data_IF_713074516282
#
_entry.id   IF_713074516282
#
_cell.length_a   1.000
_cell.length_b   1.000
_cell.length_c   1.000
_cell.angle_alpha   90.00
_cell.angle_beta   90.00
_cell.angle_gamma   90.00
#
_symmetry.space_group_name_H-M   'P 1'
#
loop_
_entity.id
_entity.type
_entity.pdbx_description
1 polymer ?
#
# COMPACT_ATOMS: atom_id res chain seq x y z
N UNK A 1 -47.76 17.18 18.08
CA UNK A 1 -46.37 16.72 19.21
C UNK A 1 -45.78 15.66 18.60
N UNK A 2 -44.33 16.57 17.97
CA UNK A 2 -43.82 15.80 17.60
C UNK A 2 -42.45 15.83 18.49
N UNK A 3 -41.98 14.08 19.09
CA UNK A 3 -41.00 13.63 20.11
C UNK A 3 -39.88 14.03 19.41
N UNK A 4 -39.02 14.99 19.24
CA UNK A 4 -37.71 14.72 18.80
C UNK A 4 -36.90 13.71 19.35
N UNK A 5 -36.25 12.79 18.91
CA UNK A 5 -35.46 11.82 19.79
C UNK A 5 -33.92 12.46 19.44
N UNK A 6 -33.22 12.92 20.79
CA UNK A 6 -31.93 13.37 20.70
C UNK A 6 -30.80 12.35 19.91
N UNK A 7 -30.28 12.94 18.82
CA UNK A 7 -29.24 12.10 17.64
C UNK A 7 -27.90 12.60 18.79
N UNK A 8 -27.69 12.81 20.13
CA UNK A 8 -26.47 13.45 20.95
C UNK A 8 -25.68 12.35 21.25
N UNK A 9 -25.81 10.94 21.83
CA UNK A 9 -24.66 10.38 22.22
C UNK A 9 -24.03 9.22 21.42
N UNK A 10 -23.67 8.91 20.41
CA UNK A 10 -23.10 8.41 19.30
C UNK A 10 -21.90 9.12 18.56
N UNK A 11 -21.54 10.07 19.35
CA UNK A 11 -20.09 10.88 18.23
C UNK A 11 -19.35 11.34 19.20
N UNK A 12 -18.46 10.43 20.37
CA UNK A 12 -17.53 10.89 21.02
C UNK A 12 -15.99 9.80 20.91
N UNK A 13 -16.33 9.04 19.99
CA UNK A 13 -15.64 7.65 19.67
C UNK A 13 -14.41 7.86 17.72
N UNK A 14 -15.26 9.44 17.43
CA UNK A 14 -14.92 9.86 15.93
C UNK A 14 -14.71 11.28 15.81
N UNK A 15 -13.31 11.67 15.47
CA UNK A 15 -13.14 13.04 15.47
C UNK A 15 -12.56 13.21 14.34
N UNK A 16 -13.17 13.87 13.72
CA UNK A 16 -12.21 14.83 12.80
C UNK A 16 -11.26 14.88 11.96
N UNK A 17 -11.70 15.52 10.49
CA UNK A 17 -10.89 14.97 9.13
C UNK A 17 -9.77 15.98 9.65
N UNK A 18 -8.70 15.14 9.23
CA UNK A 18 -7.49 15.62 9.42
C UNK A 18 -6.39 14.95 8.59
N UNK A 19 -5.66 15.86 7.45
CA UNK A 19 -4.66 15.37 5.89
C UNK A 19 -3.92 14.23 6.45
N UNK A 20 -4.11 13.07 5.75
CA UNK A 20 -3.50 11.98 5.85
C UNK A 20 -1.98 11.86 5.88
N UNK A 21 -1.34 11.97 7.37
CA UNK A 21 -0.06 12.12 7.70
C UNK A 21 0.80 10.68 7.11
N UNK A 22 -0.02 9.23 7.64
CA UNK A 22 0.66 8.03 7.12
C UNK A 22 -0.09 7.67 5.75
N UNK A 23 -1.05 8.33 5.01
CA UNK A 23 -1.46 7.76 3.84
C UNK A 23 -2.22 6.90 3.71
N UNK A 24 -2.34 6.18 4.84
CA UNK A 24 -3.32 4.80 4.65
C UNK A 24 -5.09 5.14 4.78
N UNK A 25 -5.32 4.38 4.21
CA UNK A 25 -7.05 4.97 3.31
C UNK A 25 -7.72 3.82 3.88
N UNK A 26 -9.16 3.98 3.71
CA UNK A 26 -9.88 2.99 4.30
C UNK A 26 -10.47 2.29 5.48
N UNK A 27 -9.78 3.12 6.65
CA UNK A 27 -10.38 2.63 8.07
C UNK A 27 -10.63 3.85 8.79
N UNK A 28 -11.26 3.12 10.07
CA UNK A 28 -12.07 4.00 10.94
C UNK A 28 -11.05 4.72 11.91
N UNK A 29 -9.70 4.50 11.74
CA UNK A 29 -8.70 4.88 12.82
C UNK A 29 -7.85 6.17 12.34
N UNK A 30 -7.55 7.18 13.40
CA UNK A 30 -7.23 8.58 12.74
C UNK A 30 -6.19 8.34 12.76
N UNK A 31 -5.03 9.26 12.38
CA UNK A 31 -3.91 9.88 12.42
C UNK A 31 -3.35 10.14 13.48
N UNK A 32 -4.39 10.88 14.36
CA UNK A 32 -3.90 11.09 15.80
C UNK A 32 -3.68 9.77 16.73
N UNK A 33 -4.74 8.70 16.76
CA UNK A 33 -4.10 7.60 17.37
C UNK A 33 -3.15 6.64 16.66
N UNK A 34 -3.18 6.63 15.07
CA UNK A 34 -1.94 5.90 14.64
C UNK A 34 -0.45 6.70 15.30
N UNK A 35 -0.39 8.04 15.29
CA UNK A 35 0.70 8.65 15.81
C UNK A 35 1.06 8.38 17.53
N UNK A 36 -0.44 8.13 17.95
CA UNK A 36 0.35 7.92 19.65
C UNK A 36 0.32 6.98 19.74
N UNK A 37 -0.26 5.66 19.13
CA UNK A 37 0.41 4.18 19.50
C UNK A 37 1.69 4.14 19.12
N UNK A 38 2.17 4.44 18.14
CA UNK A 38 3.34 4.86 16.97
C UNK A 38 4.98 5.46 18.36
N UNK A 39 4.27 6.35 18.49
CA UNK A 39 5.62 7.22 19.71
C UNK A 39 4.93 6.40 20.75
N UNK A 40 4.26 6.03 21.54
CA UNK A 40 4.14 5.02 22.66
C UNK A 40 5.38 3.83 22.31
N UNK A 41 4.88 2.93 21.66
CA UNK A 41 6.13 2.21 21.32
C UNK A 41 7.38 2.53 20.82
N UNK A 42 7.65 3.73 20.31
CA UNK A 42 8.98 3.77 19.92
C UNK A 42 9.55 4.98 21.32
N UNK A 43 8.66 5.44 21.86
CA UNK A 43 8.88 5.83 23.46
C UNK A 43 9.74 4.82 24.29
N UNK A 44 8.80 3.82 24.46
CA UNK A 44 9.66 2.69 25.20
C UNK A 44 10.12 2.09 24.42
N UNK A 45 10.54 1.46 23.15
CA UNK A 45 12.46 1.19 22.91
C UNK A 45 13.22 2.02 23.01
N UNK A 46 13.20 3.69 22.74
CA UNK A 46 13.90 4.48 23.23
C UNK A 46 14.57 4.26 24.39
N UNK A 47 13.73 4.10 25.43
CA UNK A 47 14.03 3.71 26.77
C UNK A 47 14.92 2.63 27.15
N UNK A 48 14.49 1.57 26.43
CA UNK A 48 15.31 0.48 26.31
C UNK A 48 16.99 0.33 25.40
N UNK A 49 16.01 0.99 24.41
CA UNK A 49 17.54 1.32 24.08
C UNK A 49 18.49 2.24 24.67
N UNK A 50 18.29 2.97 24.98
CA UNK A 50 19.23 3.95 25.86
C UNK A 50 19.75 3.51 27.39
N UNK A 51 19.56 2.35 27.54
CA UNK A 51 19.85 1.01 28.82
C UNK A 51 19.03 2.03 30.20
N UNK A 52 18.12 2.52 30.17
CA UNK A 52 17.15 3.12 30.63
C UNK A 52 16.12 2.79 31.15
N UNK A 53 15.67 1.32 31.25
CA UNK A 53 14.72 0.26 31.55
C UNK A 53 15.74 -0.31 32.49
N UNK A 54 14.22 -0.94 33.39
CA UNK A 54 14.57 -1.43 34.88
C UNK A 54 14.13 -2.78 34.50
N UNK A 55 14.92 -3.90 34.50
CA UNK A 55 14.36 -5.15 34.40
C UNK A 55 13.84 -5.43 35.94
N UNK A 56 14.32 -7.09 36.61
CA UNK A 56 13.77 -7.73 37.58
C UNK A 56 15.17 -7.50 38.64
N UNK A 57 14.78 -6.68 39.29
CA UNK A 57 16.65 -6.37 40.45
C UNK A 57 17.17 -5.56 39.77
N UNK A 58 17.49 -5.35 37.97
CA UNK A 58 18.85 -5.09 37.17
C UNK A 58 18.33 -3.87 36.48
N UNK A 59 19.37 -3.12 35.80
CA UNK A 59 19.24 -1.78 34.89
C UNK A 59 19.72 -2.88 33.93
N UNK A 60 18.77 -2.99 32.81
CA UNK A 60 19.34 -3.86 31.54
C UNK A 60 19.92 -2.52 30.91
N UNK A 61 21.06 -3.53 29.81
CA UNK A 61 22.16 -3.10 29.22
C UNK A 61 21.11 -2.12 27.87
N UNK A 62 22.31 -1.15 27.53
CA UNK A 62 21.60 -0.24 26.57
C UNK A 62 21.44 -1.70 25.31
N UNK A 63 20.48 -1.17 24.09
CA UNK A 63 20.56 -2.19 23.17
C UNK A 63 21.59 -1.17 21.80
N UNK A 64 22.19 -2.06 21.06
CA UNK A 64 22.82 -1.96 20.02
C UNK A 64 22.17 -1.94 18.62
N UNK A 65 21.19 -2.15 18.32
CA UNK A 65 20.71 -2.23 17.18
C UNK A 65 19.19 -2.57 17.51
N UNK A 66 18.37 -1.85 18.01
CA UNK A 66 17.36 -1.32 18.07
C UNK A 66 16.37 -0.48 16.93
N UNK A 67 15.42 -1.05 16.16
CA UNK A 67 15.24 -0.60 15.01
C UNK A 67 14.26 0.55 15.44
N UNK A 68 13.86 1.91 14.72
CA UNK A 68 12.93 2.31 14.93
C UNK A 68 11.51 2.13 14.25
N UNK A 69 10.23 1.53 14.60
CA UNK A 69 9.48 1.46 14.34
C UNK A 69 8.51 2.34 13.19
N UNK A 70 7.96 2.19 12.40
CA UNK A 70 7.40 2.49 11.42
C UNK A 70 5.87 1.98 11.44
N UNK A 71 4.69 2.42 11.23
CA UNK A 71 3.71 2.65 11.16
C UNK A 71 3.22 1.41 9.28
N UNK A 72 2.91 0.41 9.40
CA UNK A 72 2.68 0.05 8.19
C UNK A 72 1.11 -0.53 7.50
N UNK A 73 0.64 0.75 6.62
CA UNK A 73 -0.56 0.67 6.08
C UNK A 73 -1.39 -0.54 5.82
N UNK A 74 -0.30 -1.09 5.34
CA UNK A 74 -0.45 -2.53 4.42
C UNK A 74 -0.85 -3.41 5.88
N UNK A 75 0.50 -3.62 6.79
CA UNK A 75 -0.33 -4.31 7.87
C UNK A 75 -1.69 -4.04 8.75
N UNK A 76 -2.08 -2.82 8.36
CA UNK A 76 -3.11 -2.58 9.33
C UNK A 76 -4.52 -2.63 8.75
N UNK A 77 -4.36 -3.11 7.19
CA UNK A 77 -5.33 -3.15 6.43
C UNK A 77 -5.42 -4.79 6.95
N UNK A 78 -5.06 -5.68 7.41
CA UNK A 78 -4.73 -6.87 7.13
C UNK A 78 -5.07 -7.41 8.94
N UNK A 79 -4.74 -5.89 9.78
CA UNK A 79 -4.97 -6.09 11.36
C UNK A 79 -6.69 -5.97 11.21
N UNK A 80 -7.53 -4.98 10.46
CA UNK A 80 -8.84 -4.25 10.12
C UNK A 80 -9.48 -5.59 9.35
N UNK A 81 -9.12 -6.49 8.73
CA UNK A 81 -9.91 -7.62 8.02
C UNK A 81 -10.03 -8.84 9.25
N UNK A 82 -8.69 -8.45 10.22
CA UNK A 82 -8.70 -10.03 11.63
C UNK A 82 -9.64 -9.24 13.00
N UNK A 83 -9.82 -7.90 13.10
CA UNK A 83 -10.74 -7.59 13.99
C UNK A 83 -11.80 -7.52 14.11
N UNK A 84 -12.54 -7.49 12.92
CA UNK A 84 -13.64 -7.91 13.06
C UNK A 84 -14.83 -8.60 14.10
N UNK A 85 -14.42 -9.73 14.17
CA UNK A 85 -14.84 -11.09 14.86
C UNK A 85 -14.45 -10.80 16.58
N UNK A 86 -14.26 -9.55 16.95
CA UNK A 86 -14.00 -8.99 17.84
C UNK A 86 -13.05 -10.15 19.07
N UNK A 87 -11.98 -10.70 18.52
CA UNK A 87 -11.30 -11.97 18.86
C UNK A 87 -9.89 -12.25 17.71
N UNK A 88 -8.97 -12.45 18.76
CA UNK A 88 -7.90 -12.68 17.70
C UNK A 88 -7.74 -14.17 16.85
N UNK A 89 -7.44 -13.95 15.60
CA UNK A 89 -7.35 -15.04 15.09
C UNK A 89 -6.44 -15.78 15.76
N UNK A 90 -6.49 -17.04 15.05
CA UNK A 90 -5.53 -18.51 15.96
C UNK A 90 -4.30 -18.12 15.76
N UNK A 91 -3.64 -17.48 14.23
CA UNK A 91 -2.59 -17.08 13.95
C UNK A 91 -2.51 -15.75 13.26
N UNK A 92 -0.99 -15.08 13.13
CA UNK A 92 -1.27 -13.85 12.16
C UNK A 92 -0.78 -14.02 10.65
N UNK A 93 -1.40 -13.45 9.94
CA UNK A 93 -1.53 -13.66 8.75
C UNK A 93 -0.32 -14.51 7.82
N UNK A 94 0.93 -14.40 8.08
CA UNK A 94 2.44 -14.78 7.86
C UNK A 94 3.00 -15.36 9.02
N UNK A 95 3.54 -16.60 8.70
CA UNK A 95 4.33 -17.13 9.96
C UNK A 95 5.59 -16.19 10.64
N UNK A 96 5.07 -15.41 9.66
CA UNK A 96 7.43 -14.49 10.23
C UNK A 96 6.51 -13.15 11.12
N UNK A 97 5.02 -13.02 11.00
CA UNK A 97 4.42 -12.01 11.98
C UNK A 97 4.37 -12.02 12.90
N UNK A 98 4.18 -11.72 14.26
CA UNK A 98 3.63 -11.38 15.49
C UNK A 98 2.27 -11.25 15.61
N UNK A 99 1.64 -11.14 16.66
CA UNK A 99 0.79 -10.69 16.96
C UNK A 99 0.45 -10.48 18.70
N UNK A 100 -0.37 -9.21 18.67
CA UNK A 100 -0.48 -8.88 20.52
C UNK A 100 -2.59 -8.51 20.32
N UNK A 101 -2.74 -8.59 20.96
CA UNK A 101 -4.26 -8.64 21.44
C UNK A 101 -5.05 -8.17 22.82
N UNK A 102 -5.75 -7.22 22.93
CA UNK A 102 -6.25 -7.37 24.49
C UNK A 102 -7.94 -7.04 24.34
N UNK A 103 -8.83 -7.26 25.20
CA UNK A 103 -9.98 -6.94 25.86
C UNK A 103 -9.58 -6.01 26.65
N UNK A 104 -9.93 -4.53 26.71
CA UNK A 104 -9.97 -3.58 27.59
C UNK A 104 -11.23 -2.77 27.63
N UNK A 105 -11.75 -2.95 29.49
CA UNK A 105 -12.59 -2.67 29.78
C UNK A 105 -13.39 -0.87 29.46
N UNK A 106 -14.44 -0.70 29.14
CA UNK A 106 -14.38 0.85 28.35
C UNK A 106 -15.30 1.14 29.53
N UNK A 107 -14.81 2.01 30.82
CA UNK A 107 -14.97 3.04 32.00
C UNK A 107 -14.93 4.46 31.64
N UNK A 108 -16.19 4.85 31.73
CA UNK A 108 -16.87 6.13 31.51
C UNK A 108 -16.68 6.29 29.87
N UNK A 109 -15.95 7.76 29.46
CA UNK A 109 -15.77 7.96 28.07
C UNK A 109 -15.38 6.86 27.36
N UNK A 110 -15.15 6.90 25.98
CA UNK A 110 -14.27 6.29 25.39
C UNK A 110 -13.36 7.52 24.98
N UNK A 111 -12.34 6.90 25.16
CA UNK A 111 -11.02 7.59 24.62
C UNK A 111 -10.11 6.23 24.53
N UNK A 112 -10.09 6.20 23.16
CA UNK A 112 -9.53 4.71 22.84
C UNK A 112 -7.83 5.11 22.74
N UNK A 113 -7.89 6.18 22.40
CA UNK A 113 -6.03 6.39 22.74
C UNK A 113 -5.55 6.57 24.16
N UNK A 114 -6.28 6.87 24.87
CA UNK A 114 -5.32 6.83 26.51
C UNK A 114 -5.96 5.04 26.64
N UNK A 115 -6.52 4.79 26.40
CA UNK A 115 -7.53 3.45 26.79
C UNK A 115 -5.94 2.16 25.99
N UNK A 116 -5.31 2.51 25.09
CA UNK A 116 -4.30 1.59 24.35
C UNK A 116 -2.84 2.28 24.69
N UNK A 117 -2.81 3.46 25.00
CA UNK A 117 -1.41 3.75 25.55
C UNK A 117 -1.26 3.25 26.91
N UNK A 118 -2.03 3.54 28.00
CA UNK A 118 -2.06 2.36 29.46
C UNK A 118 -2.01 1.12 29.19
N UNK A 119 -2.85 0.37 28.13
CA UNK A 119 -2.55 -1.08 27.90
C UNK A 119 -1.37 -1.02 27.16
N UNK A 120 -0.16 -0.48 26.07
CA UNK A 120 0.77 -0.68 25.65
C UNK A 120 1.92 -0.75 26.63
N UNK A 121 1.78 0.29 27.86
CA UNK A 121 2.73 0.12 28.98
C UNK A 121 2.50 -0.38 29.68
N UNK A 122 1.12 -1.09 30.49
CA UNK A 122 1.01 -2.11 31.08
C UNK A 122 1.94 -3.40 30.46
N UNK A 123 1.45 -3.55 29.08
CA UNK A 123 2.12 -4.96 28.79
C UNK A 123 3.71 -4.58 28.73
N UNK A 124 4.18 -3.52 28.58
CA UNK A 124 5.56 -3.20 28.39
C UNK A 124 6.42 -3.34 30.28
N UNK A 125 5.68 -2.35 31.06
CA UNK A 125 5.81 -3.27 32.72
C UNK A 125 5.82 -4.50 32.59
N UNK A 126 4.84 -5.11 32.64
CA UNK A 126 4.88 -6.35 33.39
C UNK A 126 5.86 -7.21 32.76
N UNK A 127 6.56 -7.45 31.14
CA UNK A 127 7.47 -8.13 30.56
C UNK A 127 8.75 -7.55 31.04
N UNK A 128 9.14 -6.24 30.78
CA UNK A 128 10.20 -5.99 31.43
C UNK A 128 10.20 -6.02 32.73
N UNK A 129 9.77 -6.15 33.77
CA UNK A 129 10.24 -6.72 35.11
C UNK A 129 10.16 -8.44 35.50
N UNK A 130 10.06 -9.05 34.47
CA UNK A 130 10.60 -10.27 34.32
C UNK A 130 12.12 -10.33 33.53
N UNK A 131 12.13 -9.52 32.90
CA UNK A 131 13.86 -9.33 32.22
C UNK A 131 14.97 -9.43 33.56
N UNK A 132 15.92 -10.61 33.27
CA UNK A 132 17.32 -10.20 34.49
C UNK A 132 18.57 -10.26 33.25
N UNK A 133 18.15 -10.32 32.15
CA UNK A 133 18.97 -9.63 30.76
C UNK A 133 18.43 -9.54 29.57
N UNK A 134 18.85 -9.59 28.43
CA UNK A 134 18.68 -9.19 26.70
C UNK A 134 17.84 -10.32 26.38
N UNK A 135 17.68 -11.39 26.98
CA UNK A 135 17.12 -12.61 26.30
C UNK A 135 15.49 -12.49 26.54
N UNK A 136 14.54 -13.03 25.56
CA UNK A 136 13.47 -13.79 25.44
C UNK A 136 12.88 -13.99 26.71
N UNK A 137 12.13 -13.76 27.49
CA UNK A 137 11.98 -14.53 28.91
C UNK A 137 10.43 -15.28 28.31
N UNK A 138 9.28 -15.14 27.88
CA UNK A 138 7.97 -15.55 27.52
C UNK A 138 7.89 -14.87 26.14
N UNK A 139 7.20 -16.01 25.05
CA UNK A 139 5.94 -15.16 24.22
C UNK A 139 5.32 -14.40 24.65
N UNK A 140 4.94 -13.27 24.90
CA UNK A 140 4.54 -12.03 25.23
C UNK A 140 4.34 -10.55 24.87
N UNK A 141 3.54 -10.04 24.94
CA UNK A 141 3.26 -8.44 24.36
C UNK A 141 4.54 -7.56 24.54
N UNK A 142 4.86 -7.68 25.17
CA UNK A 142 6.53 -6.97 25.71
C UNK A 142 7.51 -7.69 24.81
N UNK A 143 7.81 -8.89 24.38
CA UNK A 143 8.88 -9.31 23.81
C UNK A 143 8.80 -8.72 22.41
N UNK A 144 6.85 -9.05 21.50
CA UNK A 144 7.02 -8.41 20.32
C UNK A 144 6.97 -7.21 20.11
N UNK A 145 6.48 -6.19 21.37
CA UNK A 145 7.03 -4.43 21.03
C UNK A 145 8.77 -4.50 21.23
N UNK A 146 9.18 -5.08 21.90
CA UNK A 146 10.96 -4.82 22.25
C UNK A 146 11.72 -5.85 21.33
N UNK A 147 11.53 -6.18 20.63
CA UNK A 147 12.06 -7.08 19.77
C UNK A 147 12.93 -6.61 18.62
N UNK A 148 14.42 -6.03 18.76
CA UNK A 148 14.84 -5.11 17.83
C UNK A 148 14.71 -5.29 16.37
N UNK A 149 15.10 -6.35 15.76
CA UNK A 149 14.45 -6.46 14.45
C UNK A 149 13.28 -6.37 13.84
N UNK A 150 12.26 -5.87 14.62
CA UNK A 150 10.96 -5.33 13.61
C UNK A 150 11.08 -4.10 13.49
N UNK A 151 11.24 -3.48 12.13
CA UNK A 151 10.93 -2.09 11.82
C UNK A 151 9.43 -1.72 11.33
N UNK A 152 8.27 -2.96 11.10
CA UNK A 152 7.03 -2.41 10.38
C UNK A 152 6.09 -2.80 12.15
N UNK A 153 5.22 -1.96 12.07
CA UNK A 153 4.05 -2.64 12.58
C UNK A 153 2.77 -2.37 12.20
N UNK A 154 1.41 -2.78 12.57
CA UNK A 154 0.29 -1.68 12.60
C UNK A 154 -0.83 -2.42 13.86
N UNK A 155 -1.73 -1.22 14.23
CA UNK A 155 -2.45 -1.59 15.13
C UNK A 155 -4.30 -1.49 14.82
N UNK A 156 -5.11 -2.08 15.19
CA UNK A 156 -6.44 -1.72 15.45
C UNK A 156 -7.24 -1.98 16.40
N UNK A 157 -8.22 -1.75 16.58
CA UNK A 157 -9.26 -1.24 17.72
C UNK A 157 -10.77 -1.62 17.33
N UNK A 158 -11.37 -2.51 17.68
CA UNK A 158 -12.70 -2.34 17.74
C UNK A 158 -13.65 -2.20 18.94
N UNK A 159 -14.92 -1.92 18.94
CA UNK A 159 -15.52 -1.61 20.47
C UNK A 159 -16.62 -3.24 20.26
N UNK A 160 -16.59 -3.57 21.40
CA UNK A 160 -17.12 -5.01 21.10
C UNK A 160 -17.74 -4.89 23.10
N UNK A 161 -18.89 -5.32 22.94
CA UNK A 161 -20.20 -5.32 24.34
C UNK A 161 -19.37 -4.66 25.28
N UNK A 162 -19.28 -3.43 25.44
CA UNK A 162 -18.63 -2.85 26.32
C UNK A 162 -17.11 -2.62 26.60
N UNK A 163 -16.55 -3.64 25.66
CA UNK A 163 -14.72 -3.33 26.01
C UNK A 163 -14.29 -2.96 24.73
N UNK A 164 -13.48 -1.99 24.82
CA UNK A 164 -12.14 -1.92 23.47
C UNK A 164 -11.20 -3.44 23.02
N UNK A 165 -11.65 -3.98 22.04
CA UNK A 165 -10.82 -5.36 21.34
C UNK A 165 -9.74 -4.25 20.55
N UNK A 166 -8.51 -4.29 21.17
CA UNK A 166 -7.14 -4.06 20.98
C UNK A 166 -6.19 -5.43 19.88
N UNK A 167 -5.92 -5.41 18.54
CA UNK A 167 -5.22 -6.31 18.55
C UNK A 167 -4.09 -5.46 17.43
N UNK A 168 -2.47 -6.01 17.53
CA UNK A 168 -1.66 -5.47 16.62
C UNK A 168 -0.45 -6.41 16.07
N UNK A 169 -0.43 -6.32 14.70
CA UNK A 169 0.72 -7.21 14.26
C UNK A 169 1.87 -6.49 14.28
N UNK A 170 2.52 -7.23 13.95
CA UNK A 170 4.40 -6.86 13.97
C UNK A 170 5.52 -7.41 13.15
N UNK A 171 6.18 -6.96 11.97
CA UNK A 171 6.76 -7.86 10.87
C UNK A 171 7.99 -8.52 10.99
N UNK A 172 7.82 -8.82 12.36
CA UNK A 172 9.14 -10.06 12.85
C UNK A 172 8.90 -10.30 14.17
N UNK A 173 8.82 -11.56 14.23
CA UNK A 173 8.53 -12.44 15.38
C UNK A 173 9.40 -12.38 16.15
N UNK A 174 9.12 -12.20 17.42
CA UNK A 174 10.43 -12.13 18.40
C UNK A 174 10.92 -13.90 18.73
N UNK A 175 11.87 -14.25 18.69
CA UNK A 175 12.56 -15.27 18.68
C UNK A 175 11.72 -16.32 20.20
N UNK A 176 12.19 -17.59 19.78
CA UNK A 176 11.24 -18.09 21.54
C UNK A 176 12.92 -17.68 22.77
N UNK A 177 11.94 -18.37 23.51
CA UNK A 177 12.49 -18.03 25.08
C UNK A 177 14.03 -18.03 24.94
N UNK A 178 14.75 -17.90 25.89
CA UNK A 178 16.67 -17.83 25.71
C UNK A 178 17.55 -17.01 24.68
N UNK A 179 16.78 -16.58 23.56
CA UNK A 179 16.95 -16.25 22.20
C UNK A 179 17.31 -14.82 22.90
N UNK A 180 18.22 -13.95 22.32
CA UNK A 180 18.84 -12.34 22.37
C UNK A 180 17.36 -11.54 21.70
N UNK A 181 16.57 -10.44 22.61
CA UNK A 181 15.80 -9.71 22.22
C UNK A 181 15.94 -8.70 21.71
N UNK A 182 17.46 -8.07 21.79
CA UNK A 182 17.91 -7.25 21.63
C UNK A 182 19.47 -7.42 21.20
N UNK A 183 20.54 -6.98 20.91
CA UNK A 183 22.13 -6.74 21.11
C UNK A 183 22.01 -5.92 22.03
N UNK A 184 22.77 -6.17 23.16
CA UNK A 184 23.27 -5.43 24.17
C UNK A 184 24.86 -5.13 24.08
N UNK A 185 24.93 -3.60 24.74
CA UNK A 185 26.18 -2.96 24.18
C UNK A 185 27.12 -4.03 25.52
N UNK A 186 28.20 -3.90 25.27
CA UNK A 186 29.05 -4.44 25.79
C UNK A 186 29.58 -4.12 27.29
N UNK A 187 29.36 -2.83 27.21
CA UNK A 187 29.12 -2.71 29.13
C UNK A 187 28.52 -1.84 29.11
N UNK A 188 27.90 -1.55 30.37
CA UNK A 188 27.02 -0.46 30.57
C UNK A 188 27.78 1.09 30.84
N UNK A 189 26.97 1.94 30.06
CA UNK A 189 27.29 3.29 30.04
C UNK A 189 28.14 3.35 27.83
N UNK A 190 28.09 2.20 27.58
CA UNK A 190 28.38 2.85 26.20
C UNK A 190 27.34 2.73 25.31
N UNK A 191 27.31 3.48 24.27
CA UNK A 191 26.73 4.21 23.27
C UNK A 191 25.73 3.30 22.53
N UNK A 192 24.30 3.60 22.12
CA UNK A 192 23.21 2.69 21.38
C UNK A 192 23.59 2.75 19.94
N UNK A 193 23.10 1.59 19.15
CA UNK A 193 23.29 2.11 18.04
C UNK A 193 24.36 1.84 17.29
N UNK A 194 25.41 0.94 17.98
CA UNK A 194 26.59 0.38 17.71
C UNK A 194 26.82 -0.77 16.74
N UNK A 195 25.57 -1.29 16.20
CA UNK A 195 25.40 -2.49 15.92
C UNK A 195 23.69 -2.31 14.63
N UNK A 196 23.74 -0.94 14.68
CA UNK A 196 22.69 -0.42 13.45
C UNK A 196 22.73 -1.33 12.45
N UNK A 197 21.51 -1.95 12.24
CA UNK A 197 21.65 -2.46 10.40
C UNK A 197 22.15 -1.76 9.24
N UNK A 198 22.54 -2.62 8.31
CA UNK A 198 22.89 -1.94 6.87
C UNK A 198 21.74 -1.82 6.16
N UNK A 199 21.79 -0.44 4.94
CA UNK A 199 20.55 -0.16 3.96
C UNK A 199 20.84 -1.61 3.71
N UNK A 200 19.27 -2.46 2.98
CA UNK A 200 19.63 -3.58 2.16
C UNK A 200 19.48 -3.02 0.55
N UNK A 201 19.41 -2.47 0.50
CA UNK A 201 19.39 -1.95 -1.36
C UNK A 201 19.87 -0.47 -1.47
N UNK A 202 19.75 0.94 -1.23
CA UNK A 202 20.38 2.05 -1.36
C UNK A 202 20.52 2.38 -0.18
N UNK A 203 21.69 3.41 -0.10
CA UNK A 203 22.87 3.27 -0.62
C UNK A 203 23.37 1.58 0.26
N UNK A 204 23.86 0.40 -0.78
CA UNK A 204 24.09 -0.63 -0.11
C UNK A 204 25.62 -0.76 0.89
N UNK A 205 25.40 -1.52 1.98
CA UNK A 205 26.14 -1.61 2.99
C UNK A 205 26.66 -0.56 3.96
N UNK A 206 25.98 0.82 3.58
CA UNK A 206 25.71 1.74 4.64
C UNK A 206 24.87 1.39 5.75
N UNK A 207 25.43 1.56 6.89
CA UNK A 207 24.86 1.55 8.23
C UNK A 207 23.42 2.89 8.31
N UNK A 208 22.78 2.21 8.47
CA UNK A 208 21.15 2.80 8.90
C UNK A 208 21.58 4.55 9.88
N UNK A 209 21.01 5.45 10.11
CA UNK A 209 21.24 6.22 11.13
C UNK A 209 20.82 6.13 12.37
N UNK A 210 21.68 6.82 13.21
CA UNK A 210 20.92 6.38 14.44
C UNK A 210 20.45 7.88 15.04
N UNK A 211 19.17 7.35 15.56
CA UNK A 211 18.35 8.89 15.92
C UNK A 211 17.27 8.85 17.11
N UNK A 212 17.78 9.94 18.21
CA UNK A 212 17.04 9.46 19.53
C UNK A 212 17.55 7.97 20.06
N UNK A 213 18.89 7.26 19.74
CA UNK A 213 19.07 5.88 20.20
C UNK A 213 18.92 4.68 19.30
N UNK A 214 17.29 5.23 18.77
CA UNK A 214 17.03 4.26 17.53
C UNK A 214 17.87 4.09 16.34
N UNK A 215 18.00 3.13 15.71
CA UNK A 215 18.50 2.44 14.23
C UNK A 215 17.09 2.88 13.15
N UNK A 216 17.30 3.80 12.68
CA UNK A 216 16.52 4.33 11.45
C UNK A 216 16.58 3.22 10.16
N UNK A 217 15.87 2.06 10.41
CA UNK A 217 15.56 1.51 9.39
C UNK A 217 14.48 1.67 8.27
N UNK A 218 14.68 1.67 7.51
CA UNK A 218 13.01 1.62 6.26
C UNK A 218 11.95 0.67 6.94
N UNK A 219 11.19 1.00 6.54
CA UNK A 219 10.18 0.00 6.50
C UNK A 219 10.24 -1.45 5.33
N UNK A 220 9.72 -2.52 6.45
CA UNK A 220 9.47 -3.30 5.34
C UNK A 220 8.67 -3.58 4.86
N UNK A 221 7.40 -3.21 4.21
CA UNK A 221 6.35 -3.17 4.65
C UNK A 221 5.58 -4.50 4.16
N UNK A 222 4.49 -4.84 4.59
CA UNK A 222 3.22 -6.11 4.45
C UNK A 222 2.93 -6.28 3.16
N UNK A 223 3.33 -7.71 2.66
CA UNK A 223 2.79 -8.06 2.00
C UNK A 223 1.21 -8.31 1.64
N UNK A 224 0.21 -7.65 1.10
CA UNK A 224 -0.99 -8.33 0.86
C UNK A 224 -1.48 -9.56 0.12
N UNK A 225 -1.93 -9.79 0.38
CA UNK A 225 -2.48 -10.96 -0.57
C UNK A 225 -3.40 -10.39 -1.37
N UNK A 226 -3.56 -10.26 -2.76
CA UNK A 226 -4.76 -9.40 -3.88
C UNK A 226 -5.66 -10.30 -3.81
N UNK A 227 -7.20 -9.21 -4.37
CA UNK A 227 -8.59 -10.14 -4.26
C UNK A 227 -8.47 -9.57 -5.72
N UNK A 228 -8.10 -8.59 -6.44
CA UNK A 228 -8.27 -8.07 -7.91
C UNK A 228 -7.07 -8.97 -9.04
N UNK A 229 -5.93 -9.76 -8.29
CA UNK A 229 -5.48 -11.12 -8.99
C UNK A 229 -6.13 -12.42 -8.82
N UNK A 230 -5.84 -12.95 -9.89
CA UNK A 230 -6.57 -14.49 -9.71
C UNK A 230 -5.83 -15.04 -8.54
N UNK A 231 -6.11 -16.21 -8.60
CA UNK A 231 -5.83 -16.89 -6.84
C UNK A 231 -4.16 -18.12 -7.42
N UNK A 232 -4.14 -18.54 -6.19
CA UNK A 232 -3.02 -19.50 -6.67
C UNK A 232 -1.56 -19.35 -7.55
N UNK A 233 -1.11 -19.37 -8.22
CA UNK A 233 0.11 -19.43 -8.88
C UNK A 233 0.29 -17.27 -9.28
N UNK A 234 -1.64 -17.00 -9.73
CA UNK A 234 -1.81 -15.64 -10.47
C UNK A 234 -2.23 -14.81 -9.00
N UNK A 235 -1.79 -14.99 -7.77
CA UNK A 235 -2.26 -14.45 -6.62
C UNK A 235 -0.89 -13.14 -6.64
N UNK A 236 -1.73 -11.96 -6.88
CA UNK A 236 -0.26 -10.94 -6.44
C UNK A 236 -0.45 -11.06 -5.16
N UNK A 237 1.13 -11.25 -4.55
CA UNK A 237 2.05 -10.85 -3.19
C UNK A 237 2.96 -9.87 -3.22
N UNK A 238 2.67 -8.65 -2.68
CA UNK A 238 3.94 -7.69 -2.92
C UNK A 238 2.96 -6.42 -2.27
N UNK A 239 4.32 -5.43 -3.11
CA UNK A 239 4.32 -3.85 -2.90
C UNK A 239 2.94 -3.18 -2.91
N UNK A 240 2.22 -3.68 -4.01
CA UNK A 240 0.75 -2.34 -3.96
C UNK A 240 -0.74 -3.16 -3.36
N UNK A 241 -1.44 -2.47 -2.82
CA UNK A 241 -2.76 -2.33 -2.42
C UNK A 241 -4.08 -2.91 -3.32
N UNK A 242 -4.82 -3.83 -3.18
CA UNK A 242 -5.98 -3.93 -4.03
C UNK A 242 -6.56 -2.76 -4.67
N UNK A 243 -6.67 -1.15 -4.25
CA UNK A 243 -7.36 -0.19 -3.81
C UNK A 243 -6.37 0.70 -4.80
N UNK A 244 -4.46 -0.09 -4.95
CA UNK A 244 -3.54 1.03 -5.90
C UNK A 244 -4.35 -0.13 -7.04
N UNK A 245 -4.26 -0.98 -6.92
CA UNK A 245 -4.73 -2.09 -8.50
C UNK A 245 -5.71 -1.61 -8.84
N UNK A 246 -7.10 -1.63 -7.91
CA UNK A 246 -8.11 -0.95 -8.82
C UNK A 246 -8.42 0.19 -9.42
N UNK A 247 -7.89 0.92 -8.60
CA UNK A 247 -7.78 2.24 -9.38
C UNK A 247 -6.56 2.59 -10.75
N UNK A 248 -5.80 1.60 -10.69
CA UNK A 248 -5.54 1.70 -12.39
C UNK A 248 -6.30 1.06 -13.54
N UNK A 249 -6.59 -0.47 -12.90
CA UNK A 249 -7.74 -1.28 -14.03
C UNK A 249 -9.17 -0.27 -14.10
N UNK A 250 -9.56 0.04 -13.20
CA UNK A 250 -10.87 1.44 -13.22
C UNK A 250 -10.74 2.22 -13.50
N UNK A 251 -9.33 2.90 -14.16
CA UNK A 251 -9.37 4.31 -14.75
C UNK A 251 -9.18 4.12 -16.15
N UNK A 252 -8.31 2.23 -16.56
CA UNK A 252 -8.15 2.21 -17.98
C UNK A 252 -9.31 2.19 -18.54
N UNK A 253 -10.63 1.03 -17.68
CA UNK A 253 -11.68 0.87 -17.70
C UNK A 253 -12.15 1.81 -18.41
N UNK A 254 -12.63 2.98 -17.53
CA UNK A 254 -13.10 4.45 -17.32
C UNK A 254 -12.95 4.98 -19.34
N UNK A 255 -11.77 4.99 -19.15
CA UNK A 255 -11.13 5.70 -21.00
C UNK A 255 -11.57 4.84 -21.89
N UNK A 256 -11.31 3.37 -21.44
CA UNK A 256 -11.71 2.23 -22.87
C UNK A 256 -13.78 2.65 -23.06
N UNK A 257 -14.31 2.77 -22.12
CA UNK A 257 -15.56 2.92 -21.83
C UNK A 257 -15.89 4.25 -22.22
N UNK A 258 -15.13 5.63 -22.30
CA UNK A 258 -15.75 6.55 -22.89
C UNK A 258 -15.32 6.61 -23.70
N UNK A 259 -14.26 5.98 -24.69
CA UNK A 259 -14.18 6.05 -25.73
C UNK A 259 -15.21 5.19 -26.36
N UNK A 260 -15.41 3.96 -26.40
CA UNK A 260 -16.33 2.89 -26.73
C UNK A 260 -17.77 3.33 -26.91
N UNK A 261 -18.01 4.55 -25.70
CA UNK A 261 -19.44 4.81 -25.94
C UNK A 261 -19.97 6.04 -26.61
N UNK A 262 -18.44 6.60 -27.85
CA UNK A 262 -18.42 7.92 -28.30
C UNK A 262 -18.44 9.18 -27.68
N UNK A 263 -18.10 9.06 -25.96
CA UNK A 263 -18.55 10.59 -25.35
C UNK A 263 -16.61 10.83 -25.03
N UNK A 264 -15.54 10.01 -25.24
CA UNK A 264 -14.46 10.60 -25.49
C UNK A 264 -14.30 11.66 -26.53
N UNK A 265 -13.80 13.04 -25.95
CA UNK A 265 -13.64 13.57 -26.87
C UNK A 265 -12.27 13.83 -27.76
N UNK A 266 -12.30 14.39 -28.75
CA UNK A 266 -11.17 14.08 -29.72
C UNK A 266 -10.94 15.43 -30.73
N UNK A 267 -10.17 15.92 -30.98
CA UNK A 267 -9.19 16.76 -31.27
C UNK A 267 -9.81 17.23 -32.82
N UNK A 268 -9.28 16.47 -33.24
CA UNK A 268 -9.77 16.31 -34.54
C UNK A 268 -11.41 16.27 -35.81
N UNK A 269 -12.26 15.51 -34.20
CA UNK A 269 -13.64 15.17 -35.21
C UNK A 269 -14.67 15.40 -33.78
N UNK A 270 -14.25 16.54 -32.71
CA UNK A 270 -15.15 17.04 -31.58
C UNK A 270 -15.09 15.50 -30.88
N UNK A 271 -15.60 14.30 -31.14
CA UNK A 271 -16.08 13.18 -30.08
C UNK A 271 -15.91 12.09 -31.32
N UNK A 272 -14.86 11.16 -30.67
CA UNK A 272 -14.27 10.07 -30.85
C UNK A 272 -15.84 8.79 -31.52
N UNK A 273 -15.57 8.14 -32.53
CA UNK A 273 -16.47 7.27 -32.82
C UNK A 273 -16.36 6.11 -31.98
N UNK A 274 -17.85 5.47 -31.77
CA UNK A 274 -17.88 4.35 -30.88
C UNK A 274 -17.16 3.05 -30.87
N UNK A 275 -16.91 2.44 -30.44
CA UNK A 275 -16.20 0.96 -30.41
C UNK A 275 -16.97 -0.11 -30.23
N UNK A 276 -16.99 -1.07 -31.21
CA UNK A 276 -18.14 -1.86 -31.39
C UNK A 276 -17.72 -3.19 -30.87
N UNK A 277 -16.07 -3.42 -30.39
CA UNK A 277 -15.38 -4.61 -29.28
C UNK A 277 -14.76 -4.52 -28.87
N UNK A 278 -14.66 -2.90 -27.90
CA UNK A 278 -13.86 -2.97 -26.84
C UNK A 278 -14.02 -3.59 -25.72
N UNK A 279 -12.69 -4.69 -25.58
CA UNK A 279 -12.73 -5.31 -24.20
C UNK A 279 -12.50 -4.88 -22.71
N UNK A 280 -13.64 -5.14 -22.03
CA UNK A 280 -13.25 -4.58 -20.52
C UNK A 280 -11.68 -5.45 -19.95
N UNK A 281 -10.81 -4.80 -19.43
CA UNK A 281 -9.19 -5.32 -19.43
C UNK A 281 -9.57 -5.67 -17.82
N UNK A 282 -9.09 -6.66 -17.47
CA UNK A 282 -8.35 -7.57 -16.35
C UNK A 282 -7.21 -7.30 -15.47
N UNK A 283 -6.96 -7.67 -14.46
CA UNK A 283 -5.31 -7.19 -13.70
C UNK A 283 -4.90 -8.55 -13.90
N UNK A 284 -3.41 -8.43 -14.22
CA UNK A 284 -2.44 -9.74 -14.13
C UNK A 284 -1.04 -9.25 -13.61
N UNK A 285 -1.03 -10.10 -12.74
CA UNK A 285 -0.05 -10.79 -11.81
C UNK A 285 1.29 -9.97 -12.78
N UNK A 286 1.58 -10.80 -13.70
CA UNK A 286 2.91 -11.12 -14.73
C UNK A 286 2.95 -9.80 -15.26
N UNK A 287 2.17 -9.28 -15.31
CA UNK A 287 2.29 -7.41 -16.17
C UNK A 287 2.89 -6.49 -14.75
N UNK A 288 2.05 -6.92 -13.67
CA UNK A 288 2.43 -5.81 -12.38
C UNK A 288 4.08 -6.56 -12.23
N UNK A 289 4.49 -7.42 -12.25
CA UNK A 289 6.13 -7.94 -11.84
C UNK A 289 7.15 -7.64 -13.15
N UNK A 290 6.58 -7.09 -14.06
CA UNK A 290 7.29 -6.65 -15.52
C UNK A 290 7.40 -5.24 -15.16
N UNK A 291 6.05 -4.61 -14.94
CA UNK A 291 5.77 -3.13 -14.71
C UNK A 291 7.12 -2.84 -13.35
N UNK A 292 7.12 -3.50 -12.12
CA UNK A 292 7.79 -2.89 -10.81
C UNK A 292 9.36 -2.94 -11.74
N UNK A 293 9.83 -4.47 -12.19
CA UNK A 293 10.63 -4.67 -12.45
C UNK A 293 11.41 -2.79 -13.60
N UNK A 294 10.47 -3.02 -14.33
CA UNK A 294 10.88 -1.44 -15.27
C UNK A 294 10.78 -0.09 -14.21
N UNK A 295 9.65 -0.25 -13.06
CA UNK A 295 10.08 1.01 -12.28
C UNK A 295 11.11 1.14 -11.46
N UNK A 296 11.72 -0.05 -11.21
CA UNK A 296 12.91 0.06 -10.06
C UNK A 296 14.17 0.26 -10.46
N UNK A 297 14.23 0.32 -12.25
CA UNK A 297 15.47 0.51 -13.06
C UNK A 297 15.71 2.46 -12.84
N UNK A 298 14.44 3.24 -12.02
CA UNK A 298 13.89 4.74 -11.96
C UNK A 298 14.66 5.11 -12.45
N UNK A 299 14.21 5.04 -14.00
CA UNK A 299 14.30 6.01 -15.25
C UNK A 299 14.15 7.73 -15.11
N UNK A 300 14.68 8.77 -15.60
CA UNK A 300 14.45 9.95 -15.31
C UNK A 300 13.69 10.52 -16.70
N UNK A 301 13.29 9.65 -17.70
CA UNK A 301 12.61 10.19 -18.74
C UNK A 301 11.87 9.01 -19.32
N UNK A 302 10.39 9.37 -19.80
CA UNK A 302 9.44 8.23 -20.21
C UNK A 302 9.95 7.71 -21.71
N UNK A 303 10.43 6.35 -21.69
CA UNK A 303 10.32 5.74 -22.53
C UNK A 303 9.74 4.48 -22.99
N UNK A 304 8.82 4.37 -22.68
CA UNK A 304 7.72 3.01 -23.16
C UNK A 304 7.52 3.56 -24.58
N UNK A 305 6.86 1.72 -24.65
CA UNK A 305 6.99 1.32 -26.19
C UNK A 305 5.85 0.93 -26.55
N UNK A 306 5.61 0.31 -27.35
CA UNK A 306 3.98 -1.02 -27.70
C UNK A 306 3.78 -1.57 -26.62
N UNK A 307 2.94 -1.52 -26.19
CA UNK A 307 2.82 -2.49 -25.07
C UNK A 307 3.01 -2.09 -23.57
N UNK A 308 3.52 -1.01 -23.05
CA UNK A 308 4.46 -0.14 -22.21
C UNK A 308 3.35 1.04 -21.93
N UNK A 309 3.37 1.55 -21.02
CA UNK A 309 3.36 2.59 -20.83
C UNK A 309 3.89 3.46 -19.71
N UNK A 310 5.27 4.44 -19.78
CA UNK A 310 5.91 5.01 -18.49
C UNK A 310 5.51 6.43 -18.53
N UNK A 311 5.43 6.96 -17.23
CA UNK A 311 5.21 8.82 -16.75
C UNK A 311 7.00 8.75 -15.69
N UNK A 312 6.74 9.33 -15.86
CA UNK A 312 8.06 10.06 -14.97
C UNK A 312 7.56 11.77 -14.88
N UNK A 313 7.48 12.01 -13.11
CA UNK A 313 7.65 13.23 -12.61
C UNK A 313 8.78 13.24 -11.95
N UNK A 314 9.55 14.14 -12.48
CA UNK A 314 10.77 15.42 -11.29
C UNK A 314 10.14 16.83 -10.88
N UNK A 315 11.13 17.20 -9.76
CA UNK A 315 10.95 18.21 -9.20
C UNK A 315 10.31 18.60 -8.25
N UNK A 316 10.53 19.32 -6.68
CA UNK A 316 10.30 19.92 -5.67
C UNK A 316 10.36 18.00 -4.31
N UNK A 317 9.15 17.86 -4.17
CA UNK A 317 8.92 16.73 -3.55
C UNK A 317 8.58 15.63 -3.88
N UNK A 318 8.30 15.44 -5.53
CA UNK A 318 7.26 14.67 -6.30
C UNK A 318 8.17 13.45 -6.42
N UNK A 319 9.24 12.81 -5.91
CA UNK A 319 9.77 11.49 -5.90
C UNK A 319 9.24 10.83 -3.99
N UNK A 320 8.74 11.65 -3.73
CA UNK A 320 7.87 10.94 -2.54
C UNK A 320 6.33 11.10 -2.65
N UNK A 321 5.62 11.61 -4.20
CA UNK A 321 4.14 11.57 -4.21
C UNK A 321 3.71 9.95 -3.82
N UNK A 322 2.56 9.38 -2.85
CA UNK A 322 1.71 8.19 -3.10
C UNK A 322 1.44 7.92 -4.19
N UNK A 323 1.26 6.65 -4.41
CA UNK A 323 1.25 5.94 -4.98
C UNK A 323 -0.44 5.89 -6.23
N UNK A 324 -1.64 6.18 -5.04
CA UNK A 324 -2.69 6.41 -5.72
C UNK A 324 -2.44 7.57 -6.38
N UNK A 325 -1.72 8.64 -5.94
CA UNK A 325 -1.52 10.16 -6.71
C UNK A 325 -1.04 10.18 -7.82
N UNK A 326 0.16 9.25 -7.86
CA UNK A 326 1.09 8.98 -9.66
C UNK A 326 0.18 8.12 -10.28
N UNK A 327 -0.32 6.86 -9.99
CA UNK A 327 -1.00 6.20 -10.90
C UNK A 327 -2.30 7.19 -11.41
N UNK A 328 -2.72 7.98 -10.44
CA UNK A 328 -3.80 8.54 -10.81
C UNK A 328 -3.78 9.96 -12.06
N UNK A 329 -2.47 10.94 -12.00
CA UNK A 329 -1.94 11.64 -13.17
C UNK A 329 -1.75 11.02 -14.33
N UNK A 330 -0.07 9.96 -14.11
CA UNK A 330 0.20 9.10 -15.05
C UNK A 330 -1.25 8.80 -15.96
N UNK A 331 -2.27 7.98 -15.51
CA UNK A 331 -3.08 7.61 -16.52
C UNK A 331 -3.93 8.90 -17.32
N UNK A 332 -4.06 10.06 -16.59
CA UNK A 332 -4.78 11.41 -17.15
C UNK A 332 -3.91 11.97 -17.92
N UNK A 333 -2.97 12.07 -18.03
CA UNK A 333 -1.79 12.85 -18.74
C UNK A 333 -1.00 11.75 -19.89
N UNK A 334 -1.26 10.01 -20.04
CA UNK A 334 -1.78 9.74 -21.32
C UNK A 334 -2.50 9.33 -22.05
N UNK A 335 -4.04 9.82 -21.53
CA UNK A 335 -4.96 10.04 -22.17
C UNK A 335 -5.51 11.24 -22.58
N UNK A 336 -4.57 12.40 -21.88
CA UNK A 336 -5.21 13.77 -22.74
C UNK A 336 -4.85 14.19 -24.15
N UNK A 337 -3.63 13.40 -24.43
CA UNK A 337 -3.30 13.75 -25.79
C UNK A 337 -4.41 13.54 -26.88
N UNK A 338 -5.80 12.46 -26.33
CA UNK A 338 -6.58 12.21 -27.20
C UNK A 338 -7.50 13.68 -27.23
N UNK A 339 -7.69 14.28 -26.34
CA UNK A 339 -8.51 15.28 -26.27
C UNK A 339 -7.42 17.03 -27.05
N UNK A 340 -6.07 16.63 -27.12
CA UNK A 340 -4.95 18.02 -27.53
C UNK A 340 -4.70 17.39 -28.70
N UNK A 341 -4.47 16.28 -29.48
CA UNK A 341 -4.47 16.02 -30.90
C UNK A 341 -4.99 15.11 -31.38
N UNK A 342 -6.05 14.63 -30.75
CA UNK A 342 -7.02 13.79 -31.00
C UNK A 342 -6.30 12.24 -32.21
N UNK A 343 -7.67 11.29 -32.25
CA UNK A 343 -7.16 9.90 -32.94
C UNK A 343 -7.51 10.10 -34.52
N UNK A 344 -8.91 11.03 -34.08
CA UNK A 344 -9.62 11.04 -35.70
C UNK A 344 -9.84 10.28 -36.37
N UNK A 345 -10.04 10.20 -37.51
CA UNK A 345 -10.70 8.68 -38.48
C UNK A 345 -9.58 8.03 -38.83
N UNK A 346 -8.53 8.34 -39.08
CA UNK A 346 -7.60 7.14 -39.10
C UNK A 346 -6.93 6.53 -37.97
N UNK A 347 -7.34 5.13 -37.93
CA UNK A 347 -7.51 4.45 -36.29
C UNK A 347 -5.87 3.55 -36.48
N UNK A 348 -5.49 3.48 -37.54
CA UNK A 348 -4.16 2.68 -37.56
C UNK A 348 -3.05 3.11 -36.72
N UNK A 349 -2.56 2.01 -35.90
CA UNK A 349 -1.25 2.03 -34.92
C UNK A 349 0.22 2.32 -36.63
N UNK A 350 0.78 3.46 -35.98
CA UNK A 350 1.40 3.53 -37.05
C UNK A 350 3.01 4.04 -36.09
N UNK A 351 4.07 4.11 -36.93
CA UNK A 351 5.42 4.46 -36.39
C UNK A 351 5.50 6.29 -35.88
N UNK A 352 4.49 6.56 -36.30
CA UNK A 352 4.49 8.21 -36.55
C UNK A 352 3.19 8.32 -34.76
N UNK A 353 2.39 6.97 -34.90
CA UNK A 353 1.65 7.42 -33.53
C UNK A 353 2.31 6.98 -32.15
N UNK A 354 3.50 5.47 -32.21
CA UNK A 354 4.48 5.23 -31.80
C UNK A 354 5.61 5.99 -30.86
N UNK A 355 5.85 7.08 -32.11
CA UNK A 355 6.41 8.27 -32.13
C UNK A 355 6.20 9.55 -31.08
N UNK A 356 4.53 9.47 -31.59
CA UNK A 356 4.15 10.62 -31.23
C UNK A 356 3.38 11.03 -29.94
N UNK A 357 2.58 11.70 -30.02
CA UNK A 357 2.21 12.75 -28.34
C UNK A 357 0.49 11.18 -28.10
N UNK A 358 0.58 10.40 -29.21
CA UNK A 358 -0.97 9.53 -29.22
C UNK A 358 -0.35 8.16 -28.78
N UNK A 359 0.87 8.01 -28.50
CA UNK A 359 1.69 6.49 -28.36
C UNK A 359 0.74 5.90 -26.56
N UNK A 360 0.85 6.40 -25.77
CA UNK A 360 0.36 5.84 -24.87
C UNK A 360 -1.20 5.74 -24.59
N UNK A 361 -1.80 6.87 -25.09
CA UNK A 361 -3.46 7.11 -25.19
C UNK A 361 -3.51 5.64 -26.61
N UNK A 362 -2.80 5.34 -27.24
CA UNK A 362 -3.20 4.07 -28.48
C UNK A 362 -2.80 2.92 -27.34
N UNK A 363 -2.08 2.80 -26.49
CA UNK A 363 -1.71 1.51 -25.94
C UNK A 363 -3.30 1.28 -24.84
N UNK A 364 -3.72 2.21 -24.24
CA UNK A 364 -4.93 1.94 -23.43
C UNK A 364 -5.98 2.03 -24.33
N UNK A 365 -6.31 2.32 -25.48
CA UNK A 365 -7.51 2.30 -26.32
C UNK A 365 -7.47 1.05 -26.79
N UNK A 366 -6.18 0.25 -27.33
CA UNK A 366 -6.13 -1.00 -28.19
C UNK A 366 -7.10 -2.01 -27.69
N UNK A 367 -8.09 -1.60 -28.98
CA UNK A 367 -9.14 -2.96 -28.38
C UNK A 367 -8.85 -4.26 -28.18
N UNK A 368 -8.11 -5.14 -28.65
CA UNK A 368 -8.05 -6.04 -28.43
C UNK A 368 -6.96 -6.48 -27.13
N UNK A 369 -6.69 -5.48 -26.55
CA UNK A 369 -5.73 -5.54 -25.19
C UNK A 369 -6.89 -6.03 -24.09
N UNK A 370 -6.49 -7.49 -23.06
CA UNK A 370 -7.30 -8.18 -22.84
C UNK A 370 -6.43 -7.37 -20.90
N UNK A 371 -5.48 -7.60 -20.70
CA UNK A 371 -4.80 -7.33 -19.41
C UNK A 371 -3.86 -6.37 -19.38
N UNK A 372 -4.03 -5.96 -17.66
CA UNK A 372 -2.89 -4.78 -17.51
C UNK A 372 -2.24 -5.19 -16.51
N UNK A 373 -0.85 -4.70 -16.16
CA UNK A 373 -0.49 -4.38 -14.39
C UNK A 373 0.56 -3.39 -14.67
N UNK A 374 0.36 -2.60 -13.20
CA UNK A 374 1.08 -1.26 -13.08
C UNK A 374 1.77 -1.40 -12.16
N UNK A 375 2.96 -0.64 -11.92
CA UNK A 375 3.59 -0.15 -10.62
C UNK A 375 4.33 1.76 -10.42
N UNK A 376 4.37 1.53 -9.43
CA UNK A 376 5.08 2.93 -8.76
C UNK A 376 6.02 2.65 -8.45
N UNK A 377 7.05 3.57 -8.45
CA UNK A 377 8.45 3.66 -8.16
C UNK A 377 9.04 5.41 -7.24
N UNK A 378 9.27 5.28 -6.11
CA UNK A 378 9.53 6.66 -6.09
C UNK A 378 11.13 6.47 -5.86
N UNK A 379 11.52 7.55 -6.66
CA UNK A 379 13.33 7.10 -6.41
C UNK A 379 14.05 8.46 -5.87
N UNK A 380 14.18 8.65 -4.43
CA UNK A 380 14.98 10.04 -4.14
C UNK A 380 16.13 10.12 -4.52
N UNK A 381 16.83 9.06 -5.09
CA UNK A 381 18.48 9.27 -5.37
C UNK A 381 18.29 10.06 -7.00
N UNK A 382 17.30 9.84 -7.74
CA UNK A 382 16.92 10.55 -9.01
C UNK A 382 15.87 11.36 -9.02
N UNK A 383 15.91 11.96 -7.67
CA UNK A 383 14.68 13.10 -7.48
C UNK A 383 13.10 12.79 -8.20
N UNK A 384 12.69 11.49 -8.37
CA UNK A 384 11.76 11.42 -9.53
C UNK A 384 10.68 10.23 -8.97
N UNK A 385 9.62 10.65 -9.20
CA UNK A 385 8.45 9.13 -9.41
C UNK A 385 8.13 8.61 -10.77
N UNK A 386 8.44 7.13 -10.90
CA UNK A 386 8.21 6.15 -11.99
C UNK A 386 6.61 5.99 -11.74
N UNK A 387 5.70 5.56 -12.69
CA UNK A 387 4.79 4.91 -13.19
C UNK A 387 5.07 4.12 -14.36
N UNK A 388 5.11 2.68 -14.45
CA UNK A 388 4.71 2.01 -15.56
C UNK A 388 3.56 0.50 -15.48
N UNK A 389 3.11 1.09 -16.82
CA UNK A 389 1.81 0.24 -16.89
C UNK A 389 2.22 -1.15 -18.25
N UNK A 390 2.08 -2.21 -17.79
CA UNK A 390 2.29 -3.25 -19.24
C UNK A 390 0.76 -3.69 -19.70
N UNK A 391 0.39 -3.65 -21.32
CA UNK A 391 -0.08 -4.69 -21.29
C UNK A 391 -0.25 -5.54 -22.65
N UNK A 392 -1.17 -6.60 -22.51
CA UNK A 392 -1.34 -7.72 -23.05
C UNK A 392 -2.84 -8.04 -23.70
N UNK A 393 -2.53 -8.51 -24.96
CA UNK A 393 -1.28 -7.97 -25.84
C UNK A 393 -1.15 -6.64 -26.27
N UNK A 394 0.10 -6.17 -26.58
CA UNK A 394 0.70 -5.23 -27.27
C UNK A 394 -0.19 -4.76 -28.61
N UNK A 395 -0.18 -3.39 -29.20
CA UNK A 395 -0.57 -3.39 -29.66
C UNK A 395 0.92 -3.27 -31.08
N UNK A 396 0.68 -3.10 -31.97
CA UNK A 396 1.97 -2.99 -33.04
C UNK A 396 1.46 -2.32 -34.08
N UNK A 397 2.60 -2.09 -35.20
CA UNK A 397 2.80 -1.48 -36.24
C UNK A 397 1.57 -1.63 -37.76
N UNK A 398 0.93 -1.09 -37.97
CA UNK A 398 -0.15 -1.83 -38.81
C UNK A 398 -1.57 -2.54 -38.24
N UNK A 399 -1.66 -2.38 -36.75
CA UNK A 399 -3.21 -2.71 -36.10
C UNK A 399 -3.46 -1.71 -36.01
N UNK A 400 -5.38 -2.07 -36.30
CA UNK A 400 -6.67 -0.83 -35.89
C UNK A 400 -6.15 -0.69 -34.53
N UNK A 401 -6.17 0.72 -34.11
CA UNK A 401 -6.08 0.93 -32.44
C UNK A 401 -8.19 0.69 -31.94
N UNK A 402 -8.84 0.82 -32.90
CA UNK A 402 -10.27 0.72 -32.16
C UNK A 402 -11.14 0.24 -33.47
N UNK A 403 -11.89 -0.69 -33.71
CA UNK A 403 -12.63 -1.05 -34.96
C UNK A 403 -14.69 -0.33 -34.10
N UNK A 404 -14.62 0.61 -35.34
CA UNK A 404 -15.71 1.56 -34.95
C UNK A 404 -16.69 1.14 -35.54
N UNK A 405 -18.25 2.28 -34.94
CA UNK A 405 -19.72 1.49 -35.33
C UNK A 405 -20.80 2.55 -34.55
N UNK A 406 -21.75 2.15 -35.39
CA UNK A 406 -23.15 2.70 -34.38
C UNK A 406 -23.47 2.30 -33.05
N UNK A 407 -23.01 0.99 -32.55
CA UNK A 407 -23.44 0.79 -31.35
C UNK A 407 -22.68 -0.06 -30.62
N UNK A 408 -22.58 0.58 -29.51
CA UNK A 408 -20.63 -0.26 -28.65
C UNK A 408 -21.23 -1.81 -28.40
N UNK A 409 -20.69 -2.79 -28.13
CA UNK A 409 -21.04 -4.02 -27.98
C UNK A 409 -21.47 -5.06 -29.08
N UNK A 410 -21.60 -4.26 -30.25
CA UNK A 410 -22.13 -5.06 -31.13
C UNK A 410 -21.48 -6.10 -32.39
N UNK A 411 -20.32 -5.94 -31.81
CA UNK A 411 -19.15 -6.99 -31.88
C UNK A 411 -18.54 -7.90 -31.28
N UNK A 412 -18.94 -8.16 -30.03
CA UNK A 412 -18.68 -8.65 -28.70
C UNK A 412 -18.21 -10.22 -29.13
N UNK A 413 -19.21 -10.80 -29.91
CA UNK A 413 -18.83 -11.98 -29.96
C UNK A 413 -17.74 -12.44 -31.41
N UNK A 414 -17.44 -11.35 -31.91
CA UNK A 414 -16.15 -11.68 -32.75
C UNK A 414 -15.01 -11.66 -32.37
N UNK A 415 -14.91 -11.06 -30.87
CA UNK A 415 -13.65 -11.59 -29.95
C UNK A 415 -13.58 -12.98 -29.03
N UNK A 416 -12.03 -13.16 -29.11
CA UNK A 416 -11.79 -14.30 -28.39
C UNK A 416 -12.64 -14.20 -26.58
N UNK A 417 -13.33 -15.10 -26.61
CA UNK A 417 -13.79 -15.06 -25.12
C UNK A 417 -14.33 -14.16 -24.18
N UNK A 418 -15.47 -13.36 -25.16
CA UNK A 418 -16.55 -12.27 -24.41
C UNK A 418 -17.71 -12.53 -25.52
N UNK A 419 -18.40 -12.77 -24.89
CA UNK A 419 -20.31 -12.65 -25.36
C UNK A 419 -20.88 -11.90 -25.25
N UNK A 420 -20.59 -11.26 -24.09
CA UNK A 420 -21.61 -10.32 -23.37
C UNK A 420 -21.18 -8.89 -23.33
N UNK A 421 -22.16 -7.40 -23.42
CA UNK A 421 -21.76 -6.60 -22.99
C UNK A 421 -21.66 -6.34 -21.36
N UNK A 422 -20.66 -5.33 -21.04
CA UNK A 422 -20.46 -5.47 -19.23
C UNK A 422 -21.87 -4.55 -19.37
N UNK A 423 -22.53 -4.89 -17.28
CA UNK A 423 -23.37 -3.92 -17.09
C UNK A 423 -23.35 -2.92 -16.60
N UNK A 424 -22.09 -1.80 -17.14
CA UNK A 424 -22.24 -0.46 -16.98
C UNK A 424 -22.53 -0.40 -18.61
N UNK A 425 -22.17 -1.22 -19.52
CA UNK A 425 -22.45 -0.67 -21.11
C UNK A 425 -20.79 -0.81 -21.66
N UNK A 426 -20.88 -0.26 -23.07
CA UNK A 426 -19.67 -0.50 -23.76
C UNK A 426 -18.36 -0.76 -23.95
N UNK A 427 -17.97 -1.79 -23.33
CA UNK A 427 -16.75 -2.53 -22.81
C UNK A 427 -17.63 -3.87 -22.93
N UNK A 428 -16.99 -4.83 -24.03
CA UNK A 428 -17.06 -6.14 -24.02
C UNK A 428 -16.63 -7.27 -22.69
N UNK A 429 -17.01 -8.36 -21.93
CA UNK A 429 -16.50 -8.91 -20.77
C UNK A 429 -17.12 -10.38 -21.15
N UNK A 430 -15.95 -11.15 -20.53
CA UNK A 430 -16.47 -12.47 -20.50
C UNK A 430 -17.55 -12.92 -20.15
N UNK A 431 -17.96 -14.07 -20.06
CA UNK A 431 -19.83 -14.72 -19.71
C UNK A 431 -19.30 -14.63 -18.45
#
# INVERSE_FOLDING_TARGET
MIVGISATVMWKCHSYFVILAFGCTNNLITDAWREAVLNRHNTLRKRLAEGKQQGKKVQLLAAANMNKLNWDCNMEMLVDENIEKCSAPAAPPQNTYAMTSAEIPIRGECNAINLVEDKLKTWWKEGAGEMTDNNVKADNPFAQMANAVTDGFACSYRRCQGKLFLLCFYNQKAKAAGNALYQAVAQAGDPPCGNCPVYPTNPPGQKVPCVEALCQFPLTEAKIPSTVCGSGAQACVGEFSDEFRLAALDMHNYYRRLLATGWAKDKQITYARPGVKMIELEYNKGLEDKAITNANKCPTTAAGGPGESVWVVSGGNNYEMPHLEAIGKAVKDWWAPVEATGFGKNLEYTTDTENGALKYAANMAYEATTQIGCAVKNCPPQGVTVVDCQYNPAITDGDTIYTTGNKPCSKCRDTQGTTACSTLGGLCVKP
#
